data_IF_729474819846
#
_entry.id   IF_729474819846
#
_cell.length_a   1.000
_cell.length_b   1.000
_cell.length_c   1.000
_cell.angle_alpha   90.00
_cell.angle_beta   90.00
_cell.angle_gamma   90.00
#
_symmetry.space_group_name_H-M   'P 1'
#
loop_
_entity.id
_entity.type
_entity.pdbx_description
1 polymer ?
#
# COMPACT_ATOMS: atom_id res chain seq x y z
N UNK A 1 14.31 -2.09 -24.38
CA UNK A 1 14.88 -1.82 -22.90
C UNK A 1 13.55 -2.65 -21.93
N UNK A 2 14.48 -3.82 -21.38
CA UNK A 2 13.31 -4.17 -20.44
C UNK A 2 13.56 -3.58 -18.79
N UNK A 3 12.05 -4.00 -17.94
CA UNK A 3 12.42 -3.38 -16.64
C UNK A 3 13.68 -3.82 -15.88
N UNK A 4 14.19 -5.06 -16.07
CA UNK A 4 15.36 -5.19 -15.36
C UNK A 4 16.14 -4.55 -15.56
N UNK A 5 16.96 -4.17 -16.69
CA UNK A 5 17.96 -3.49 -17.01
C UNK A 5 17.88 -1.95 -16.40
N UNK A 6 16.58 -1.41 -16.35
CA UNK A 6 16.78 0.20 -15.98
C UNK A 6 17.28 0.04 -14.30
N UNK A 7 16.65 -1.19 -13.49
CA UNK A 7 16.68 -1.08 -12.44
C UNK A 7 18.46 -1.05 -11.95
N UNK A 8 19.13 -2.10 -12.68
CA UNK A 8 20.83 -2.07 -12.98
C UNK A 8 20.88 -0.77 -12.71
N UNK A 9 20.85 -0.30 -13.87
CA UNK A 9 21.17 1.67 -14.14
C UNK A 9 21.29 2.30 -13.05
N UNK A 10 20.44 2.36 -11.98
CA UNK A 10 19.36 3.04 -11.08
C UNK A 10 20.30 2.59 -9.77
N UNK A 11 20.64 1.46 -9.71
CA UNK A 11 21.54 0.74 -8.39
C UNK A 11 23.12 0.64 -8.60
N UNK A 12 22.89 1.11 -9.91
CA UNK A 12 24.35 1.75 -10.22
C UNK A 12 26.13 0.42 -9.51
N UNK A 13 26.57 1.01 -8.77
CA UNK A 13 27.46 0.21 -7.93
C UNK A 13 26.98 -0.37 -7.07
N UNK A 14 26.06 -0.54 -6.60
CA UNK A 14 25.37 -1.34 -5.59
C UNK A 14 24.78 -2.71 -6.21
N UNK A 15 24.79 -2.88 -7.46
CA UNK A 15 24.11 -3.96 -8.17
C UNK A 15 25.09 -5.23 -7.84
N UNK A 16 26.38 -5.02 -7.76
CA UNK A 16 27.23 -6.11 -7.85
C UNK A 16 27.25 -6.86 -6.52
N UNK A 17 26.79 -5.95 -5.33
CA UNK A 17 26.35 -6.59 -3.94
C UNK A 17 24.85 -7.22 -3.75
N UNK A 18 24.23 -6.39 -4.71
CA UNK A 18 22.87 -7.17 -4.40
C UNK A 18 22.54 -8.35 -5.35
N UNK A 19 23.60 -8.58 -6.61
CA UNK A 19 23.65 -9.86 -7.06
C UNK A 19 24.32 -10.84 -6.46
N UNK A 20 25.48 -10.22 -5.68
CA UNK A 20 26.49 -11.75 -4.72
C UNK A 20 25.35 -12.15 -3.27
N UNK A 21 24.65 -11.17 -3.17
CA UNK A 21 23.76 -11.46 -1.97
C UNK A 21 22.16 -12.63 -2.33
N UNK A 22 22.02 -12.53 -3.79
CA UNK A 22 21.40 -12.90 -4.36
C UNK A 22 21.56 -14.62 -4.60
N UNK A 23 22.97 -14.96 -5.16
CA UNK A 23 23.70 -16.01 -5.03
C UNK A 23 23.46 -17.05 -3.88
N UNK A 24 23.48 -15.63 -2.65
CA UNK A 24 23.77 -16.59 -1.63
C UNK A 24 22.72 -16.65 -0.55
N UNK A 25 21.68 -16.21 -1.31
CA UNK A 25 20.23 -15.81 -0.46
C UNK A 25 19.55 -17.37 0.56
N UNK A 26 19.81 -17.44 1.85
CA UNK A 26 19.27 -18.80 2.59
C UNK A 26 18.12 -18.93 1.85
N UNK A 27 17.64 -20.50 1.97
CA UNK A 27 16.72 -20.87 1.49
C UNK A 27 15.75 -21.05 3.14
N UNK A 28 14.66 -20.18 2.65
CA UNK A 28 13.24 -20.75 4.20
C UNK A 28 13.33 -21.95 4.68
N UNK A 29 13.38 -22.30 6.30
CA UNK A 29 13.15 -23.59 6.50
C UNK A 29 11.94 -24.21 6.12
N UNK A 30 11.70 -25.51 5.87
CA UNK A 30 10.58 -26.54 5.79
C UNK A 30 9.25 -25.82 6.94
N UNK A 31 9.32 -26.18 8.20
CA UNK A 31 9.01 -25.18 9.02
C UNK A 31 8.19 -23.97 8.82
N UNK A 32 8.87 -23.10 8.51
CA UNK A 32 8.47 -21.77 7.75
C UNK A 32 7.25 -21.90 6.74
N UNK A 33 7.86 -22.93 5.81
CA UNK A 33 6.90 -22.62 4.49
C UNK A 33 5.80 -23.31 4.76
N UNK A 34 5.96 -24.53 5.36
CA UNK A 34 4.20 -25.05 6.01
C UNK A 34 3.52 -24.09 6.67
N UNK A 35 3.86 -23.48 7.75
CA UNK A 35 3.57 -22.24 8.49
C UNK A 35 2.51 -21.26 7.92
N UNK A 36 3.25 -20.72 6.42
CA UNK A 36 3.37 -19.61 5.32
C UNK A 36 1.80 -20.32 4.78
N UNK A 37 2.44 -21.55 4.28
CA UNK A 37 0.95 -22.19 3.33
C UNK A 37 -0.32 -22.68 4.25
N UNK A 38 -0.32 -22.74 5.36
CA UNK A 38 -1.32 -23.04 6.34
C UNK A 38 -1.96 -21.48 6.44
N UNK A 39 -1.46 -20.19 6.68
CA UNK A 39 -1.86 -19.18 6.97
C UNK A 39 -2.68 -18.57 5.32
N UNK A 40 -1.91 -19.21 4.19
CA UNK A 40 -2.72 -18.67 2.79
C UNK A 40 -3.83 -19.66 2.73
N UNK A 41 -3.87 -20.59 3.55
CA UNK A 41 -5.11 -21.54 3.13
C UNK A 41 -5.89 -20.71 4.39
N UNK A 42 -5.93 -20.59 5.58
CA UNK A 42 -7.03 -20.07 6.36
C UNK A 42 -7.50 -18.67 5.26
N UNK A 43 -6.90 -17.63 4.85
CA UNK A 43 -7.46 -16.51 4.02
C UNK A 43 -8.06 -16.75 2.82
N UNK A 44 -7.65 -18.02 2.61
CA UNK A 44 -8.36 -18.06 1.11
C UNK A 44 -9.77 -18.24 0.93
N UNK A 45 -10.22 -17.18 -0.05
CA UNK A 45 -11.74 -17.31 -0.01
C UNK A 45 -12.18 -18.11 -0.36
N UNK A 46 -13.76 -19.06 -0.04
CA UNK A 46 -14.05 -20.08 -0.59
C UNK A 46 -14.85 -19.97 -1.92
N UNK A 47 -14.36 -20.39 -2.81
CA UNK A 47 -14.98 -20.48 -3.75
C UNK A 47 -16.39 -20.00 -4.15
N UNK A 48 -16.19 -18.64 -4.33
CA UNK A 48 -18.33 -18.65 -4.26
C UNK A 48 -18.74 -19.66 -5.64
N UNK A 49 -19.59 -20.69 -5.31
CA UNK A 49 -20.61 -21.32 -6.32
C UNK A 49 -21.14 -20.18 -7.12
N UNK A 50 -20.71 -20.42 -8.28
CA UNK A 50 -21.49 -19.74 -9.14
C UNK A 50 -22.79 -19.07 -9.02
N UNK A 51 -23.73 -18.43 -9.67
CA UNK A 51 -24.86 -18.19 -9.48
C UNK A 51 -25.12 -19.41 -10.43
N UNK A 52 -26.10 -20.28 -10.25
CA UNK A 52 -26.77 -21.14 -11.03
C UNK A 52 -27.77 -20.45 -11.50
N UNK A 53 -27.95 -20.46 -13.26
CA UNK A 53 -28.74 -19.67 -13.75
C UNK A 53 -30.22 -19.73 -13.30
N UNK A 54 -30.52 -19.42 -12.53
CA UNK A 54 -32.18 -19.11 -11.97
C UNK A 54 -32.87 -18.57 -13.22
N UNK A 55 -33.07 -19.30 -14.41
CA UNK A 55 -34.45 -18.61 -15.01
C UNK A 55 -35.83 -18.47 -13.95
N UNK A 56 -35.63 -17.29 -13.65
CA UNK A 56 -37.26 -16.63 -13.76
C UNK A 56 -37.04 -15.11 -13.11
N UNK A 57 -36.93 -14.17 -14.62
CA UNK A 57 -37.85 -13.24 -14.60
C UNK A 57 -38.30 -12.46 -13.73
N UNK A 58 -37.32 -11.14 -13.60
CA UNK A 58 -38.03 -9.79 -12.87
C UNK A 58 -38.16 -8.51 -13.81
N UNK A 59 -39.10 -7.99 -13.52
CA UNK A 59 -40.17 -7.03 -14.48
C UNK A 59 -38.94 -5.61 -14.59
N UNK A 60 -38.78 -5.50 -15.96
CA UNK A 60 -38.09 -4.49 -16.51
C UNK A 60 -37.55 -3.14 -15.53
N UNK A 61 -38.24 -2.72 -14.47
CA UNK A 61 -37.90 -1.34 -14.13
C UNK A 61 -36.61 -1.08 -12.89
N UNK A 62 -36.42 -2.65 -12.57
CA UNK A 62 -35.98 -3.16 -11.19
C UNK A 62 -33.91 -3.06 -11.94
N UNK A 63 -34.11 -3.04 -13.08
CA UNK A 63 -32.81 -3.19 -13.97
C UNK A 63 -31.68 -2.56 -14.26
N UNK A 64 -32.37 -1.65 -13.63
CA UNK A 64 -31.15 0.00 -13.79
C UNK A 64 -30.25 0.43 -12.32
N UNK A 65 -31.12 -0.47 -11.18
CA UNK A 65 -30.24 -0.13 -10.05
C UNK A 65 -29.27 -1.24 -9.61
N UNK A 66 -29.57 -2.38 -10.22
CA UNK A 66 -28.85 -3.75 -10.65
C UNK A 66 -27.53 -3.39 -11.10
N UNK A 67 -27.14 -1.72 -12.31
CA UNK A 67 -26.24 -1.85 -12.85
C UNK A 67 -24.89 -1.22 -12.26
N UNK A 68 -25.65 -0.48 -11.42
CA UNK A 68 -24.58 0.23 -10.29
C UNK A 68 -24.68 -0.11 -9.40
N UNK A 69 -25.31 -1.26 -8.99
CA UNK A 69 -24.96 -1.87 -7.48
C UNK A 69 -23.88 -3.38 -8.42
N UNK A 70 -23.70 -3.32 -9.41
CA UNK A 70 -22.70 -4.78 -9.80
C UNK A 70 -21.54 -3.70 -10.32
N UNK A 71 -21.82 -2.63 -10.56
CA UNK A 71 -20.55 -1.86 -11.01
C UNK A 71 -20.06 -1.64 -9.57
N UNK A 72 -20.41 -1.22 -8.62
CA UNK A 72 -20.30 -1.31 -6.69
C UNK A 72 -19.51 -2.55 -6.50
N UNK A 73 -20.05 -3.85 -6.49
CA UNK A 73 -19.47 -4.65 -6.04
C UNK A 73 -18.58 -5.19 -7.00
N UNK A 74 -18.43 -5.21 -8.44
CA UNK A 74 -17.33 -5.14 -9.21
C UNK A 74 -15.47 -4.52 -8.24
N UNK A 75 -15.69 -3.47 -7.90
CA UNK A 75 -15.11 -2.00 -6.96
C UNK A 75 -15.23 -2.84 -6.26
N UNK A 76 -15.54 -3.49 -5.55
CA UNK A 76 -15.14 -4.17 -3.73
C UNK A 76 -16.36 -3.77 -2.97
N UNK A 77 -17.15 -3.41 -3.37
CA UNK A 77 -18.40 -2.89 -2.15
C UNK A 77 -18.45 -1.34 -1.72
N UNK A 78 -18.93 -1.33 -1.00
CA UNK A 78 -18.89 -0.59 0.43
C UNK A 78 -18.17 -0.24 0.85
N UNK A 79 -16.11 -0.56 0.93
CA UNK A 79 -15.46 -0.24 1.42
C UNK A 79 -14.94 0.55 0.35
N UNK A 80 -14.66 0.46 -1.40
CA UNK A 80 -14.57 1.06 -2.20
C UNK A 80 -15.03 2.68 -2.56
N UNK A 81 -16.21 2.07 -1.98
CA UNK A 81 -17.01 3.91 -1.71
C UNK A 81 -16.85 4.64 -0.82
N UNK A 82 -16.23 3.63 0.30
CA UNK A 82 -16.03 4.55 1.85
C UNK A 82 -14.32 5.37 1.28
N UNK A 83 -12.94 4.63 0.42
CA UNK A 83 -11.96 5.08 0.31
C UNK A 83 -12.71 6.19 -1.06
N UNK A 84 -13.09 5.84 -1.78
CA UNK A 84 -13.28 6.97 -2.99
C UNK A 84 -14.55 8.22 -1.98
N UNK A 85 -15.18 8.15 -1.16
CA UNK A 85 -15.59 9.47 -0.13
C UNK A 85 -14.10 10.15 0.68
N UNK A 86 -13.68 9.02 1.41
CA UNK A 86 -12.11 9.91 2.18
C UNK A 86 -11.15 10.33 1.50
N UNK A 87 -11.50 9.87 -0.35
CA UNK A 87 -10.27 10.61 -1.15
C UNK A 87 -10.66 12.25 -1.56
N UNK A 88 -12.12 12.03 -2.21
CA UNK A 88 -12.56 13.62 -2.21
C UNK A 88 -12.60 14.12 -0.56
N UNK A 89 -12.98 13.73 -0.06
CA UNK A 89 -12.31 14.75 1.49
C UNK A 89 -11.29 15.21 1.63
N UNK A 90 -10.42 14.11 1.73
CA UNK A 90 -9.11 14.82 2.03
C UNK A 90 -8.30 15.71 0.37
N UNK A 91 -8.89 15.59 -0.46
CA UNK A 91 -9.28 16.76 -1.78
C UNK A 91 -9.40 17.58 -1.92
N UNK A 92 -10.61 18.04 -0.85
CA UNK A 92 -11.58 19.09 -0.25
C UNK A 92 -10.02 19.90 0.52
N UNK A 93 -9.95 19.04 1.41
CA UNK A 93 -9.04 19.38 2.83
C UNK A 93 -7.30 20.10 2.02
N UNK A 94 -7.03 19.45 0.67
CA UNK A 94 -5.97 19.71 0.30
C UNK A 94 -6.00 21.46 -0.53
N UNK A 95 -7.57 20.88 -1.00
CA UNK A 95 -7.46 22.29 -2.17
C UNK A 95 -8.16 23.65 -1.27
N UNK A 96 -8.13 23.50 -0.20
CA UNK A 96 -8.75 24.66 0.79
C UNK A 96 -7.58 24.78 1.94
N UNK A 97 -6.64 24.32 1.88
CA UNK A 97 -5.26 24.75 2.39
C UNK A 97 -4.42 25.69 1.81
N UNK A 98 -4.47 26.98 2.08
CA UNK A 98 -3.97 28.18 1.79
C UNK A 98 -2.36 27.66 1.69
N UNK A 99 -1.39 27.81 0.74
CA UNK A 99 -0.28 27.70 0.81
C UNK A 99 0.79 28.33 2.27
N UNK A 100 0.06 29.14 2.49
CA UNK A 100 0.48 29.97 4.09
C UNK A 100 0.34 29.64 5.43
N UNK A 101 -0.34 28.55 5.40
CA UNK A 101 -0.50 27.45 6.53
C UNK A 101 0.17 26.35 6.66
N UNK A 102 0.65 25.95 5.21
CA UNK A 102 1.35 24.89 5.02
C UNK A 102 3.40 25.07 5.48
N UNK A 103 3.54 26.36 5.01
CA UNK A 103 4.84 27.17 5.15
C UNK A 103 5.14 27.24 6.51
N UNK A 104 3.83 27.93 7.25
CA UNK A 104 4.49 27.91 8.50
C UNK A 104 3.95 26.86 9.87
N UNK A 105 3.52 25.89 9.66
CA UNK A 105 3.67 24.34 10.03
C UNK A 105 4.79 23.88 9.98
N UNK A 106 5.03 23.86 8.46
CA UNK A 106 6.98 23.60 7.86
C UNK A 106 7.46 24.06 8.35
N UNK A 107 7.31 25.63 8.91
CA UNK A 107 8.39 26.09 9.39
C UNK A 107 9.11 25.83 11.09
N UNK A 108 7.78 25.25 11.65
CA UNK A 108 8.01 25.74 12.79
C UNK A 108 8.41 23.96 13.17
N UNK A 109 8.01 23.08 12.63
CA UNK A 109 8.40 21.69 12.46
C UNK A 109 10.15 21.24 11.87
N UNK A 110 10.60 22.44 10.91
CA UNK A 110 11.34 21.98 10.58
C UNK A 110 12.92 22.41 11.39
N UNK A 111 12.95 23.35 12.40
CA UNK A 111 13.85 23.51 13.20
C UNK A 111 13.99 22.78 14.61
N UNK A 112 13.15 21.78 14.82
CA UNK A 112 12.56 20.78 15.63
C UNK A 112 13.57 19.53 15.02
N UNK A 113 12.99 19.00 13.51
CA UNK A 113 13.59 18.21 12.87
C UNK A 113 15.14 17.90 12.75
N UNK A 114 15.57 18.95 12.10
CA UNK A 114 17.04 19.53 11.52
C UNK A 114 17.80 19.09 12.90
N UNK A 115 17.15 19.92 14.10
CA UNK A 115 18.15 19.09 15.27
C UNK A 115 18.07 17.36 15.88
N UNK A 116 17.19 16.83 15.33
CA UNK A 116 16.82 15.35 15.75
C UNK A 116 17.65 14.66 14.54
N UNK A 117 17.58 14.97 13.53
CA UNK A 117 18.16 14.57 12.12
C UNK A 117 19.89 14.82 12.45
N UNK A 118 20.49 15.52 13.29
CA UNK A 118 21.85 15.66 12.93
C UNK A 118 22.38 14.54 13.52
N UNK A 119 23.39 13.94 12.98
CA UNK A 119 24.47 12.96 13.09
C UNK A 119 25.19 13.18 14.40
N UNK A 120 26.02 14.32 14.41
CA UNK A 120 26.27 14.93 15.50
C UNK A 120 25.94 14.11 16.94
N UNK A 121 24.42 15.16 16.89
CA UNK A 121 23.70 14.96 18.15
C UNK A 121 23.58 13.04 18.90
N UNK A 122 23.15 12.58 17.85
CA UNK A 122 23.40 11.21 17.52
C UNK A 122 24.69 10.41 18.54
N UNK A 123 25.36 11.02 18.00
CA UNK A 123 27.08 10.41 18.22
C UNK A 123 27.06 10.93 20.19
N UNK A 124 26.68 12.02 19.88
CA UNK A 124 27.05 12.56 21.78
C UNK A 124 26.20 11.77 22.80
N UNK A 125 24.67 11.87 21.98
CA UNK A 125 24.27 10.22 22.88
C UNK A 125 24.48 9.16 23.26
N UNK A 126 25.22 8.56 21.82
CA UNK A 126 25.48 6.96 22.47
C UNK A 126 27.21 7.16 23.26
N UNK A 127 27.48 8.77 23.16
CA UNK A 127 29.06 8.68 23.80
C UNK A 127 28.76 8.79 25.57
N UNK A 128 27.43 9.36 25.67
CA UNK A 128 27.05 9.71 26.87
C UNK A 128 26.43 8.55 27.47
N UNK A 129 25.92 7.56 26.92
CA UNK A 129 25.20 5.97 27.28
C UNK A 129 24.09 6.05 27.92
N UNK A 130 23.07 7.36 27.43
CA UNK A 130 21.98 7.38 27.56
C UNK A 130 20.87 6.65 26.74
#
# INVERSE_FOLDING_TARGET
MTMTDQRRKEEGPLASLFEAERQDAPLPSGDWMARMEALALEVQPAARPAPRPEERRSPPLLRRVSAWREALQTFGGWPALAGLAAACAAGVWIGVASPETMTTLLSSDSSSLLSAVDPASGFDYAMLGL
#
